data_IF_905728365072
#
_entry.id   IF_905728365072
#
_cell.length_a   1.000
_cell.length_b   1.000
_cell.length_c   1.000
_cell.angle_alpha   90.00
_cell.angle_beta   90.00
_cell.angle_gamma   90.00
#
_symmetry.space_group_name_H-M   'P 1'
#
loop_
_entity.id
_entity.type
_entity.pdbx_description
1 polymer ?
#
# COMPACT_ATOMS: atom_id res chain seq x y z
N UNK A 1 -63.15 10.38 21.72
CA UNK A 1 -62.28 9.86 22.10
C UNK A 1 -62.57 8.32 21.03
N UNK A 2 -62.28 7.93 20.55
CA UNK A 2 -62.48 6.59 19.72
C UNK A 2 -61.47 5.96 20.02
N UNK A 3 -62.01 4.17 19.81
CA UNK A 3 -61.01 3.26 20.03
C UNK A 3 -59.78 3.11 19.01
N UNK A 4 -59.85 3.73 18.13
CA UNK A 4 -58.42 4.21 16.63
C UNK A 4 -57.64 4.96 17.35
N UNK A 5 -57.76 5.91 18.02
CA UNK A 5 -56.61 6.70 18.67
C UNK A 5 -55.62 5.96 19.74
N UNK A 6 -56.48 5.26 20.55
CA UNK A 6 -55.19 4.00 21.46
C UNK A 6 -54.65 3.16 20.86
N UNK A 7 -55.52 2.33 19.57
CA UNK A 7 -54.56 1.73 18.81
C UNK A 7 -53.31 2.52 18.05
N UNK A 8 -53.68 3.44 17.61
CA UNK A 8 -52.51 4.58 17.14
C UNK A 8 -51.68 5.13 17.77
N UNK A 9 -51.51 5.33 19.41
CA UNK A 9 -50.70 5.18 20.23
C UNK A 9 -49.68 3.91 20.77
N UNK A 10 -50.19 2.79 20.75
CA UNK A 10 -49.98 1.59 21.19
C UNK A 10 -48.97 1.42 19.87
N UNK A 11 -49.38 1.81 18.39
CA UNK A 11 -48.59 1.40 17.47
C UNK A 11 -47.13 2.23 17.10
N UNK A 12 -47.34 3.79 18.30
CA UNK A 12 -45.95 4.10 18.18
C UNK A 12 -45.10 3.75 19.31
N UNK A 13 -45.98 3.43 20.22
CA UNK A 13 -44.48 3.07 21.59
C UNK A 13 -44.21 1.51 21.19
N UNK A 14 -44.81 0.80 20.32
CA UNK A 14 -44.23 -0.57 19.88
C UNK A 14 -42.64 -0.08 19.03
N UNK A 15 -42.95 1.11 18.28
CA UNK A 15 -41.73 1.39 17.06
C UNK A 15 -40.19 2.27 18.05
N UNK A 16 -40.58 2.89 19.10
CA UNK A 16 -39.63 3.64 19.59
C UNK A 16 -38.78 2.68 20.80
N UNK A 17 -38.65 1.19 20.52
CA UNK A 17 -38.43 0.13 21.58
C UNK A 17 -37.41 -1.07 20.59
N UNK A 18 -37.08 -0.22 18.92
CA UNK A 18 -36.64 -1.02 18.07
C UNK A 18 -35.34 -0.90 17.47
N UNK A 19 -34.76 0.19 17.78
CA UNK A 19 -33.91 1.23 17.29
C UNK A 19 -32.58 0.43 18.32
N UNK A 20 -31.78 -0.74 18.65
CA UNK A 20 -30.42 -0.84 19.24
C UNK A 20 -29.76 -1.05 18.08
N UNK A 21 -29.86 -0.68 17.30
CA UNK A 21 -29.11 -0.85 15.94
C UNK A 21 -27.48 -0.64 16.02
N UNK A 22 -26.69 -1.01 17.01
CA UNK A 22 -25.48 -0.78 17.04
C UNK A 22 -24.50 -2.33 16.15
N UNK A 23 -25.20 -3.41 16.14
CA UNK A 23 -24.25 -4.69 15.77
C UNK A 23 -23.97 -4.48 14.68
N UNK A 24 -24.69 -3.90 13.60
CA UNK A 24 -24.88 -4.75 12.32
C UNK A 24 -23.44 -4.16 11.12
N UNK A 25 -23.78 -2.55 11.88
CA UNK A 25 -22.99 -1.39 10.93
C UNK A 25 -21.45 -1.72 11.56
N UNK A 26 -21.27 -2.09 12.60
CA UNK A 26 -19.76 -2.24 13.30
C UNK A 26 -19.19 -2.90 12.20
N UNK A 27 -19.82 -4.20 12.09
CA UNK A 27 -19.19 -5.70 11.41
C UNK A 27 -18.48 -5.39 9.58
N UNK A 28 -19.66 -4.68 8.88
CA UNK A 28 -19.35 -4.28 7.77
C UNK A 28 -18.10 -3.43 7.45
N UNK A 29 -17.81 -2.38 8.04
CA UNK A 29 -16.81 -1.37 8.73
C UNK A 29 -15.51 -2.24 8.70
N UNK A 30 -15.86 -3.00 10.10
CA UNK A 30 -14.46 -3.82 10.21
C UNK A 30 -13.98 -4.64 9.43
N UNK A 31 -15.01 -5.66 8.71
CA UNK A 31 -14.42 -6.42 7.85
C UNK A 31 -14.21 -5.92 6.47
N UNK A 32 -14.52 -4.53 5.96
CA UNK A 32 -13.54 -3.64 4.78
C UNK A 32 -12.51 -3.06 5.95
N UNK A 33 -12.18 -2.37 6.88
CA UNK A 33 -10.67 -2.18 7.30
C UNK A 33 -10.12 -3.11 7.10
N UNK A 34 -10.53 -4.67 7.78
CA UNK A 34 -9.24 -5.92 7.45
C UNK A 34 -9.26 -6.20 6.14
N UNK A 35 -10.12 -6.40 5.44
CA UNK A 35 -9.53 -6.64 3.82
C UNK A 35 -8.55 -5.32 3.44
N UNK A 36 -8.50 -3.92 3.94
CA UNK A 36 -7.72 -3.56 3.32
C UNK A 36 -6.26 -3.32 4.00
N UNK A 37 -6.25 -3.90 5.54
CA UNK A 37 -5.05 -4.36 5.99
C UNK A 37 -3.89 -5.67 5.87
N UNK A 38 -5.26 -6.46 4.94
CA UNK A 38 -5.12 -7.31 4.42
C UNK A 38 -4.39 -7.34 3.25
N UNK A 39 -4.74 -6.40 2.20
CA UNK A 39 -3.99 -5.98 0.55
C UNK A 39 -3.12 -5.40 1.02
N UNK A 40 -2.76 -5.01 1.82
CA UNK A 40 -1.41 -4.00 2.01
C UNK A 40 -0.27 -4.89 2.57
N UNK A 41 -0.72 -5.66 3.44
CA UNK A 41 0.08 -6.48 4.05
C UNK A 41 0.64 -7.60 2.72
N UNK A 42 -0.25 -8.02 2.01
CA UNK A 42 0.42 -8.98 1.05
C UNK A 42 0.60 -8.00 -0.31
N UNK A 43 0.23 -6.83 -0.57
CA UNK A 43 0.90 -5.85 -1.44
C UNK A 43 2.48 -5.73 -0.97
N UNK A 44 3.02 -4.76 -0.09
CA UNK A 44 4.28 -4.67 0.44
C UNK A 44 4.96 -6.19 0.29
N UNK A 45 4.19 -7.16 0.83
CA UNK A 45 5.03 -8.44 0.53
C UNK A 45 5.33 -9.26 -0.81
N UNK A 46 4.47 -8.71 -1.43
CA UNK A 46 4.99 -9.19 -2.89
C UNK A 46 5.67 -8.26 -3.15
N UNK A 47 5.83 -6.77 -3.51
CA UNK A 47 6.78 -5.23 -4.10
C UNK A 47 8.22 -6.14 -3.26
N UNK A 48 8.51 -6.10 -2.03
CA UNK A 48 9.77 -6.58 -1.31
C UNK A 48 10.20 -7.99 -1.68
N UNK A 49 9.47 -8.92 -1.66
CA UNK A 49 9.72 -10.14 -2.29
C UNK A 49 10.30 -10.12 -3.53
N UNK A 50 9.21 -9.47 -4.38
CA UNK A 50 9.72 -9.72 -6.02
C UNK A 50 11.21 -8.70 -6.31
N UNK A 51 11.17 -7.18 -5.47
CA UNK A 51 12.29 -6.54 -5.89
C UNK A 51 13.38 -6.86 -5.25
N UNK A 52 13.70 -7.49 -3.92
CA UNK A 52 14.89 -7.96 -3.72
C UNK A 52 15.13 -9.19 -3.66
N UNK A 53 14.15 -10.25 -4.36
CA UNK A 53 14.40 -11.62 -5.12
C UNK A 53 14.87 -11.16 -6.07
N UNK A 54 14.73 -10.51 -6.70
CA UNK A 54 15.56 -10.01 -8.27
C UNK A 54 16.94 -9.68 -7.93
N UNK A 55 17.46 -8.71 -6.83
CA UNK A 55 18.41 -8.63 -6.57
C UNK A 55 19.45 -9.93 -6.30
N UNK A 56 18.72 -10.77 -5.34
CA UNK A 56 18.98 -11.89 -5.04
C UNK A 56 19.43 -12.95 -5.58
N UNK A 57 18.76 -13.24 -6.70
CA UNK A 57 18.45 -14.19 -8.04
C UNK A 57 19.78 -13.60 -8.78
N UNK A 58 20.03 -12.14 -9.47
CA UNK A 58 21.16 -11.51 -9.77
C UNK A 58 22.27 -12.16 -9.69
N UNK A 59 22.36 -11.69 -7.95
CA UNK A 59 23.76 -12.80 -7.53
C UNK A 59 24.27 -13.85 -7.53
N UNK A 60 22.89 -14.52 -7.44
CA UNK A 60 23.40 -16.17 -7.46
C UNK A 60 23.33 -16.52 -9.22
N UNK A 61 23.02 -16.02 -10.12
CA UNK A 61 23.05 -16.12 -11.66
C UNK A 61 23.62 -15.35 -12.33
N UNK A 62 25.09 -14.69 -11.17
CA UNK A 62 26.15 -14.34 -11.42
C UNK A 62 25.88 -13.04 -13.13
N UNK A 63 25.17 -12.07 -12.19
CA UNK A 63 24.54 -11.08 -13.05
C UNK A 63 23.42 -11.07 -14.10
N UNK A 64 23.28 -12.18 -14.45
CA UNK A 64 22.03 -12.03 -15.32
C UNK A 64 21.26 -11.36 -15.82
N UNK A 65 20.25 -10.74 -14.72
CA UNK A 65 19.45 -10.01 -15.01
C UNK A 65 19.85 -8.69 -14.91
N UNK A 66 21.22 -8.14 -14.72
CA UNK A 66 21.64 -6.80 -14.64
C UNK A 66 20.69 -5.62 -13.73
N UNK A 67 21.57 -4.45 -13.57
CA UNK A 67 20.20 -3.45 -13.07
C UNK A 67 19.20 -3.07 -13.75
N UNK A 68 19.24 -3.01 -14.83
CA UNK A 68 17.69 -2.62 -15.45
C UNK A 68 16.86 -3.29 -15.45
N UNK A 69 17.46 -5.22 -15.62
CA UNK A 69 16.19 -5.92 -15.32
C UNK A 69 15.85 -5.82 -13.81
N UNK A 70 16.66 -5.90 -12.68
CA UNK A 70 16.17 -5.32 -10.90
C UNK A 70 15.26 -3.83 -11.35
N UNK A 71 15.26 -3.19 -12.13
CA UNK A 71 14.15 -2.24 -11.90
C UNK A 71 12.99 -2.25 -12.87
N UNK A 72 13.04 -2.93 -13.49
CA UNK A 72 11.85 -3.69 -14.41
C UNK A 72 10.90 -4.06 -13.38
N UNK A 73 11.56 -5.15 -12.51
CA UNK A 73 11.03 -6.28 -11.88
C UNK A 73 10.12 -5.15 -10.24
N UNK A 74 11.08 -4.15 -10.16
CA UNK A 74 10.82 -3.08 -9.04
C UNK A 74 9.37 -2.01 -9.46
N UNK A 75 9.18 -1.84 -10.52
CA UNK A 75 8.05 -0.83 -11.63
C UNK A 75 6.92 -2.03 -11.72
N UNK A 76 7.06 -3.41 -12.41
CA UNK A 76 6.29 -4.38 -12.56
C UNK A 76 5.65 -4.34 -11.25
N UNK A 77 6.25 -4.76 -10.40
CA UNK A 77 5.48 -5.60 -8.93
C UNK A 77 4.74 -4.36 -8.46
N UNK A 78 4.96 -2.80 -8.26
CA UNK A 78 4.19 -1.94 -8.03
C UNK A 78 2.90 -1.82 -8.99
N UNK A 79 3.21 -1.79 -10.43
CA UNK A 79 1.75 -1.95 -11.31
C UNK A 79 1.20 -3.33 -11.49
N UNK A 80 1.43 -4.36 -10.94
CA UNK A 80 0.91 -5.69 -10.52
C UNK A 80 0.06 -5.35 -9.53
N UNK A 81 0.36 -5.17 -8.48
CA UNK A 81 0.11 -4.95 -6.90
C UNK A 81 -1.40 -3.40 -6.78
N UNK A 82 -1.08 -2.83 -8.09
CA UNK A 82 -2.00 -1.34 -8.00
C UNK A 82 -3.04 -1.78 -8.55
N UNK A 83 -3.06 -2.53 -9.60
CA UNK A 83 -4.26 -3.19 -10.29
C UNK A 83 -5.11 -4.08 -9.63
N UNK A 84 -4.27 -5.49 -9.06
CA UNK A 84 -5.12 -6.20 -8.10
C UNK A 84 -5.62 -5.57 -7.19
N UNK A 85 -5.40 -5.07 -6.01
CA UNK A 85 -5.89 -4.53 -4.43
C UNK A 85 -5.74 -3.09 -4.55
N UNK A 86 -5.73 -2.04 -5.53
CA UNK A 86 -5.78 -0.54 -5.70
C UNK A 86 -7.41 0.07 -5.09
N UNK A 87 -7.95 -1.40 -5.86
CA UNK A 87 -9.53 -1.12 -5.55
C UNK A 87 -10.14 -1.42 -3.72
N UNK A 88 -8.92 -2.09 -3.16
CA UNK A 88 -9.21 -2.67 -2.28
C UNK A 88 -8.67 -1.94 -0.80
N UNK A 89 -7.53 -1.58 -1.18
CA UNK A 89 -6.54 -0.49 0.28
C UNK A 89 -6.39 1.06 -0.53
N UNK A 90 -6.63 0.81 -1.65
CA UNK A 90 -5.50 2.45 -2.32
C UNK A 90 -4.11 1.52 -2.74
N UNK A 91 -3.79 0.56 -2.55
CA UNK A 91 -2.70 0.52 -3.38
C UNK A 91 -1.51 1.34 -2.55
N UNK A 92 -1.42 1.17 -1.06
CA UNK A 92 -0.32 2.41 -0.54
C UNK A 92 0.91 1.93 -0.89
N UNK A 93 0.71 0.56 -0.08
CA UNK A 93 2.56 -0.53 0.49
C UNK A 93 3.49 0.31 1.02
N UNK A 94 3.60 1.40 1.12
CA UNK A 94 4.55 2.18 1.41
C UNK A 94 4.04 3.51 2.40
N UNK A 95 4.86 3.08 3.98
CA UNK A 95 4.54 4.42 4.61
C UNK A 95 4.48 6.20 4.55
N UNK A 96 5.35 6.04 3.70
CA UNK A 96 5.04 7.47 3.10
C UNK A 96 4.47 7.71 2.00
N UNK A 97 4.03 7.06 1.04
CA UNK A 97 2.73 7.11 0.42
C UNK A 97 1.55 7.65 1.44
N UNK A 98 1.23 6.34 2.45
CA UNK A 98 0.24 6.34 3.48
C UNK A 98 0.37 8.04 4.35
N UNK A 99 1.24 8.40 4.64
CA UNK A 99 1.25 9.60 5.61
C UNK A 99 1.04 10.72 4.43
N UNK A 100 1.48 10.74 3.37
CA UNK A 100 1.15 11.55 2.38
C UNK A 100 -0.07 12.02 2.02
N UNK A 101 -1.05 11.26 1.30
CA UNK A 101 -2.09 10.98 1.25
C UNK A 101 -3.43 10.93 2.16
N UNK A 102 -2.59 10.65 3.52
CA UNK A 102 -3.11 11.90 4.81
C UNK A 102 -3.03 12.77 4.97
N UNK A 103 -1.99 13.55 4.92
CA UNK A 103 -1.45 15.01 4.91
C UNK A 103 -2.52 15.87 3.77
N UNK A 104 -2.72 15.29 2.62
CA UNK A 104 -3.51 15.35 2.12
C UNK A 104 -4.49 15.67 2.14
N UNK A 105 -5.41 15.04 2.93
CA UNK A 105 -6.83 14.44 3.33
C UNK A 105 -8.03 13.69 2.25
N UNK A 106 -6.78 13.18 1.70
CA UNK A 106 -7.23 11.93 0.57
C UNK A 106 -7.30 10.59 1.49
N UNK A 107 -6.69 10.12 2.70
CA UNK A 107 -6.80 9.34 3.54
C UNK A 107 -7.04 9.64 5.16
N UNK A 108 -7.66 8.39 5.78
CA UNK A 108 -8.38 9.09 6.93
C UNK A 108 -7.17 8.82 7.89
N UNK A 109 -6.87 9.42 8.75
CA UNK A 109 -5.46 9.74 9.68
C UNK A 109 -5.69 8.55 10.61
N UNK A 110 -6.99 7.80 11.43
CA UNK A 110 -6.89 7.34 12.27
C UNK A 110 -6.89 5.76 11.47
N UNK A 111 -6.98 5.56 9.64
CA UNK A 111 -6.14 3.75 9.37
C UNK A 111 -4.33 4.07 9.08
N UNK A 112 -3.74 5.40 9.10
CA UNK A 112 -2.32 5.81 9.23
C UNK A 112 -1.55 4.29 9.79
N UNK A 113 -1.59 4.25 11.00
CA UNK A 113 -0.71 3.18 11.79
C UNK A 113 -1.19 2.20 11.83
N UNK A 114 -2.55 1.55 11.88
CA UNK A 114 -2.66 -0.04 11.21
C UNK A 114 -1.92 -0.16 9.73
N UNK A 115 -1.85 0.93 8.78
CA UNK A 115 -1.23 0.49 7.78
C UNK A 115 0.15 0.57 7.57
N UNK A 116 0.54 1.58 8.07
CA UNK A 116 1.86 1.04 8.12
C UNK A 116 2.78 -0.04 9.11
N UNK A 117 1.76 -0.56 10.20
CA UNK A 117 2.30 -1.44 10.91
C UNK A 117 2.03 -2.86 9.88
N UNK A 118 1.11 -2.48 8.95
CA UNK A 118 0.64 -3.72 8.01
C UNK A 118 1.97 -4.08 6.47
N UNK A 119 2.65 -2.54 6.58
CA UNK A 119 3.15 -2.66 4.98
C UNK A 119 4.61 -3.51 5.85
N UNK A 120 4.72 -2.84 7.32
CA UNK A 120 6.04 -3.15 7.84
C UNK A 120 6.59 -4.89 8.24
N UNK A 121 4.79 -5.01 8.49
CA UNK A 121 4.48 -6.57 8.46
C UNK A 121 5.12 -7.44 7.53
N UNK A 122 4.33 -6.73 5.94
CA UNK A 122 4.48 -7.43 4.83
C UNK A 122 6.27 -7.83 4.49
N UNK A 123 6.37 -6.41 4.53
CA UNK A 123 8.06 -6.62 4.18
C UNK A 123 9.00 -7.12 4.99
N UNK A 124 8.96 -7.45 6.55
CA UNK A 124 9.69 -8.44 7.51
C UNK A 124 8.97 -9.56 6.47
N UNK A 125 8.04 -10.50 6.68
CA UNK A 125 7.99 -11.37 6.03
C UNK A 125 8.52 -11.68 4.88
N UNK A 126 8.16 -11.01 3.95
CA UNK A 126 9.23 -11.04 2.51
C UNK A 126 10.22 -11.10 2.72
N UNK A 127 11.26 -10.01 3.41
CA UNK A 127 12.81 -11.09 3.91
C UNK A 127 12.76 -11.74 4.25
N UNK A 128 12.07 -12.37 5.48
CA UNK A 128 12.17 -13.46 5.81
C UNK A 128 12.28 -14.88 4.98
N UNK A 129 11.12 -14.95 4.14
CA UNK A 129 11.23 -15.60 3.26
C UNK A 129 12.37 -15.73 1.90
N UNK A 130 12.78 -14.77 1.73
CA UNK A 130 14.10 -14.64 0.69
C UNK A 130 15.18 -14.97 1.93
N UNK A 131 15.52 -14.82 2.86
CA UNK A 131 16.31 -15.13 3.99
C UNK A 131 16.17 -16.86 3.97
N UNK A 132 15.08 -17.94 3.88
CA UNK A 132 14.65 -18.75 3.57
C UNK A 132 15.22 -19.60 2.61
N UNK A 133 14.30 -18.80 1.50
CA UNK A 133 14.45 -19.29 0.16
C UNK A 133 15.69 -19.94 -0.61
N UNK A 134 16.25 -18.39 -0.40
CA UNK A 134 17.44 -18.37 -0.72
C UNK A 134 18.87 -18.70 -0.06
N UNK A 135 20.05 -19.06 -0.60
CA UNK A 135 21.23 -19.57 0.13
C UNK A 135 21.81 -17.84 0.25
N UNK A 136 21.58 -17.10 1.47
CA UNK A 136 21.84 -15.44 1.39
C UNK A 136 22.58 -15.27 2.78
N UNK A 137 23.75 -14.74 2.50
CA UNK A 137 24.24 -14.80 4.06
C UNK A 137 24.05 -13.50 4.75
N UNK A 138 24.30 -13.05 6.00
CA UNK A 138 24.11 -11.96 6.24
C UNK A 138 24.32 -10.78 5.84
N UNK A 139 25.70 -10.62 4.92
CA UNK A 139 26.41 -9.88 4.12
C UNK A 139 25.44 -9.37 3.10
N UNK A 140 25.03 -9.80 2.79
CA UNK A 140 23.81 -10.18 1.33
C UNK A 140 22.54 -8.90 1.69
N UNK A 141 22.79 -7.51 2.09
CA UNK A 141 21.83 -6.89 2.17
C UNK A 141 21.11 -6.26 0.90
N UNK A 142 19.88 -6.73 0.54
CA UNK A 142 18.63 -6.33 -0.34
C UNK A 142 18.15 -5.14 -0.67
N UNK A 143 18.68 -4.15 0.55
CA UNK A 143 17.97 -2.97 0.19
C UNK A 143 18.81 -1.87 -0.28
N UNK A 144 18.80 -0.88 -0.24
CA UNK A 144 19.74 0.53 -0.45
C UNK A 144 20.31 0.77 0.21
N UNK A 145 21.93 1.06 -0.05
CA UNK A 145 23.03 1.43 0.72
C UNK A 145 23.50 3.10 0.01
N UNK A 146 23.79 3.33 1.34
CA UNK A 146 23.97 5.12 0.20
C UNK A 146 25.31 5.00 -0.27
N UNK A 147 25.63 5.15 -1.65
CA UNK A 147 27.08 5.57 -2.02
C UNK A 147 27.40 6.57 -1.64
N UNK A 148 27.98 6.74 -0.98
CA UNK A 148 29.29 8.22 -0.81
C UNK A 148 28.32 9.50 0.84
N UNK A 149 28.65 10.01 0.72
CA UNK A 149 28.14 10.68 1.76
C UNK A 149 26.39 10.68 1.98
N UNK A 150 25.93 10.16 3.33
CA UNK A 150 25.00 10.37 3.66
C UNK A 150 24.24 11.23 3.45
N UNK A 151 24.25 12.67 3.35
CA UNK A 151 23.63 13.97 2.95
C UNK A 151 23.12 13.98 0.89
N UNK A 152 23.74 13.19 0.59
CA UNK A 152 23.67 12.78 -0.92
C UNK A 152 22.58 11.77 -1.11
N UNK A 153 22.36 10.91 -0.66
CA UNK A 153 21.46 9.83 -0.69
C UNK A 153 20.33 10.69 0.05
N UNK A 154 20.29 11.47 0.85
CA UNK A 154 19.21 12.24 1.61
C UNK A 154 18.43 13.21 0.58
N UNK A 155 19.27 13.56 -0.26
CA UNK A 155 18.75 14.76 -1.14
C UNK A 155 18.28 14.00 -2.39
N UNK A 156 18.78 12.99 -2.44
CA UNK A 156 18.52 11.90 -3.75
C UNK A 156 17.01 10.61 -2.98
N UNK A 157 16.84 10.61 -2.12
CA UNK A 157 15.52 10.15 -1.90
C UNK A 157 14.40 10.94 -1.34
N UNK A 158 14.39 12.14 -0.88
CA UNK A 158 13.75 13.20 -1.13
C UNK A 158 13.32 13.69 -2.25
N UNK A 159 14.38 13.62 -3.78
CA UNK A 159 13.50 14.09 -5.16
C UNK A 159 12.89 12.54 -5.39
N UNK A 160 13.44 11.61 -5.46
CA UNK A 160 12.52 10.31 -5.96
C UNK A 160 11.13 9.97 -5.45
N UNK A 161 11.15 10.55 -4.14
CA UNK A 161 9.75 10.54 -3.19
C UNK A 161 9.30 11.27 -3.68
N UNK A 162 9.86 12.55 -3.93
CA UNK A 162 9.09 13.83 -4.35
C UNK A 162 7.71 13.37 -5.86
N UNK A 163 9.05 12.65 -6.82
CA UNK A 163 8.37 12.11 -7.89
C UNK A 163 7.26 11.38 -7.85
N UNK A 164 7.62 10.18 -7.43
CA UNK A 164 6.41 9.18 -6.71
C UNK A 164 5.34 9.72 -6.03
N UNK A 165 5.11 10.75 -5.13
CA UNK A 165 4.64 11.46 -4.65
C UNK A 165 3.39 12.17 -5.45
N UNK A 166 3.88 13.22 -6.21
CA UNK A 166 3.57 14.18 -7.27
C UNK A 166 2.81 12.98 -8.56
N UNK A 167 3.62 12.34 -9.00
CA UNK A 167 2.51 11.08 -9.93
C UNK A 167 1.48 10.48 -8.84
N UNK A 168 1.57 10.17 -8.16
CA UNK A 168 0.53 9.38 -7.36
C UNK A 168 -0.87 9.97 -6.80
N UNK A 169 0.06 11.47 -6.32
CA UNK A 169 -1.56 12.42 -6.06
C UNK A 169 -1.61 12.66 -7.47
N UNK A 170 -1.23 12.78 -8.50
CA UNK A 170 -2.31 13.16 -9.78
C UNK A 170 -2.66 12.18 -10.58
N UNK A 171 -2.57 11.45 -10.52
CA UNK A 171 -3.36 10.07 -11.00
C UNK A 171 -4.51 9.59 -9.71
N UNK A 172 -4.52 9.41 -9.07
CA UNK A 172 -5.00 8.96 -7.56
C UNK A 172 -6.68 10.38 -7.47
N UNK A 173 -5.42 11.38 -7.25
CA UNK A 173 -6.80 12.42 -6.34
C UNK A 173 -7.85 13.47 -7.60
N UNK A 174 -6.99 13.19 -8.64
CA UNK A 174 -7.21 14.41 -9.69
C UNK A 174 -8.56 13.53 -10.51
N UNK A 175 -9.52 13.87 -11.03
CA UNK A 175 -10.42 13.38 -11.51
C UNK A 175 -10.34 13.68 -13.13
N UNK A 176 -9.28 14.55 -13.44
CA UNK A 176 -8.95 15.02 -14.62
C UNK A 176 -8.25 13.36 -15.36
N UNK A 177 -7.40 12.69 -14.03
CA UNK A 177 -6.59 11.76 -14.60
C UNK A 177 -7.33 10.45 -15.06
N UNK A 178 -6.62 9.94 -15.88
CA UNK A 178 -7.33 8.58 -16.56
C UNK A 178 -6.62 7.62 -15.19
N UNK A 179 -8.11 7.43 -14.70
CA UNK A 179 -7.53 6.39 -13.72
C UNK A 179 -7.44 4.89 -13.51
N UNK A 180 -7.74 4.49 -15.21
CA UNK A 180 -7.31 2.63 -15.33
C UNK A 180 -5.87 3.01 -15.75
N UNK A 181 -5.32 4.22 -15.97
CA UNK A 181 -3.78 3.96 -16.36
C UNK A 181 -2.94 4.34 -14.96
N UNK A 182 -3.10 4.41 -13.87
CA UNK A 182 -3.05 4.78 -12.44
C UNK A 182 -1.81 3.57 -12.26
N UNK A 183 -1.96 2.37 -12.15
CA UNK A 183 -1.30 1.09 -12.04
C UNK A 183 0.31 1.15 -12.77
N UNK A 184 0.02 1.93 -14.51
CA UNK A 184 0.80 1.72 -15.02
C UNK A 184 1.74 3.18 -14.98
N UNK A 185 1.28 4.22 -14.71
CA UNK A 185 1.71 5.51 -14.08
C UNK A 185 2.35 5.49 -12.95
N UNK A 186 2.31 4.84 -12.15
CA UNK A 186 2.57 4.74 -10.43
C UNK A 186 4.13 4.12 -10.97
N UNK A 187 3.51 2.59 -11.56
CA UNK A 187 5.04 1.33 -11.28
C UNK A 187 6.01 2.23 -12.81
N UNK A 188 5.70 3.19 -13.61
CA UNK A 188 6.84 3.00 -13.97
C UNK A 188 7.62 4.57 -13.42
N UNK A 189 6.90 4.88 -12.52
CA UNK A 189 7.27 5.75 -11.85
C UNK A 189 8.60 5.41 -10.76
N UNK A 190 8.21 4.34 -10.12
CA UNK A 190 8.96 2.84 -9.54
C UNK A 190 9.90 2.95 -10.30
N UNK A 191 9.90 2.47 -11.17
CA UNK A 191 11.33 1.89 -11.84
C UNK A 191 11.97 3.31 -12.30
N UNK A 192 11.37 3.96 -12.70
CA UNK A 192 12.63 5.39 -13.51
C UNK A 192 13.25 5.74 -12.05
N UNK A 193 12.70 5.88 -10.56
CA UNK A 193 13.47 6.39 -9.57
C UNK A 193 14.43 5.22 -9.16
N UNK A 194 14.30 3.82 -9.15
CA UNK A 194 15.03 2.95 -8.79
C UNK A 194 16.11 2.91 -9.74
N UNK A 195 15.74 3.33 -10.87
CA UNK A 195 16.61 3.52 -12.41
C UNK A 195 18.20 4.84 -11.96
N UNK A 196 17.09 5.70 -11.85
CA UNK A 196 18.34 6.85 -11.64
C UNK A 196 19.18 6.64 -9.94
N UNK A 197 18.08 6.07 -8.93
CA UNK A 197 18.65 6.29 -7.49
C UNK A 197 19.46 5.09 -6.90
N UNK A 198 19.15 3.59 -7.16
CA UNK A 198 19.61 2.56 -6.98
C UNK A 198 18.46 1.56 -6.06
#
# INVERSE_FOLDING_TARGET
MTQRDEVASKMEEGRSSLDNGNDLCSSTEVVTFIQKIIAEVLGTYFLIFAGCGSVAVNKIYGGTITFPGICVVWGLAVMVMVYATGHISGAHFNPAVTITMAIFRHFPMKEVIPYIIAQVAGSTLASGTLVLVFDVEMEDYFGTIPVGPSLRSFILEIIITFFLMFVVSGVATDSRATGELAGIAVGMTVLLNVFVAG
#
